data_IF_811295692031
#
_entry.id   IF_811295692031
#
_cell.length_a   1.000
_cell.length_b   1.000
_cell.length_c   1.000
_cell.angle_alpha   90.00
_cell.angle_beta   90.00
_cell.angle_gamma   90.00
#
_symmetry.space_group_name_H-M   'P 1'
#
loop_
_entity.id
_entity.type
_entity.pdbx_description
1 polymer ?
#
# COMPACT_ATOMS: atom_id res chain seq x y z
N UNK A 1 10.23 16.24 -9.42
CA UNK A 1 9.06 15.80 -8.55
C UNK A 1 8.89 14.94 -8.09
N UNK A 2 7.70 14.69 -7.31
CA UNK A 2 6.78 13.46 -6.56
C UNK A 2 6.15 12.90 -8.17
N UNK A 3 5.91 11.54 -8.17
CA UNK A 3 4.99 10.93 -9.15
C UNK A 3 3.51 11.05 -8.63
N UNK A 4 2.24 11.33 -9.04
CA UNK A 4 1.36 11.67 -8.83
C UNK A 4 0.20 10.75 -9.54
N UNK A 5 -0.85 10.15 -8.22
CA UNK A 5 -1.69 8.83 -9.37
C UNK A 5 -2.50 9.37 -10.86
N UNK A 6 -2.58 9.21 -11.51
CA UNK A 6 -3.27 9.77 -13.29
C UNK A 6 -4.90 9.30 -12.29
N UNK A 7 -5.51 8.63 -11.49
CA UNK A 7 -6.75 8.38 -11.72
C UNK A 7 -7.30 9.18 -10.58
N UNK A 8 -6.57 10.83 -11.09
CA UNK A 8 -7.87 11.56 -10.33
C UNK A 8 -9.32 11.98 -10.61
N UNK A 9 -9.92 11.27 -11.20
CA UNK A 9 -11.73 11.26 -11.16
C UNK A 9 -12.37 10.44 -10.80
N UNK A 10 -11.86 10.01 -9.47
CA UNK A 10 -11.97 9.30 -8.28
C UNK A 10 -13.78 9.64 -8.33
N UNK A 11 -15.38 9.27 -8.70
CA UNK A 11 -16.46 10.08 -7.47
C UNK A 11 -16.85 9.43 -6.38
N UNK A 12 -15.78 7.97 -5.67
CA UNK A 12 -16.08 7.57 -4.90
C UNK A 12 -14.83 7.93 -3.99
N UNK A 13 -15.54 7.84 -2.51
CA UNK A 13 -14.14 7.65 -1.62
C UNK A 13 -14.05 7.78 -0.37
N UNK A 14 -13.89 7.12 0.47
CA UNK A 14 -14.23 7.20 2.11
C UNK A 14 -12.90 8.22 2.77
N UNK A 15 -13.26 9.08 3.92
CA UNK A 15 -13.34 10.25 3.98
C UNK A 15 -12.90 11.31 3.16
N UNK A 16 -11.48 11.46 3.08
CA UNK A 16 -10.36 11.72 1.50
C UNK A 16 -10.07 11.03 1.16
N UNK A 17 -9.48 9.83 1.15
CA UNK A 17 -9.33 8.67 0.09
C UNK A 17 -10.24 8.34 -1.18
N UNK A 18 -9.74 7.99 -2.38
CA UNK A 18 -9.96 7.61 -3.12
C UNK A 18 -10.25 6.24 -3.35
N UNK A 19 -11.54 5.69 -3.25
CA UNK A 19 -12.49 4.16 -3.39
C UNK A 19 -11.84 3.93 -4.88
N UNK A 20 -11.03 3.61 -5.41
CA UNK A 20 -10.22 3.22 -6.93
C UNK A 20 -10.91 1.61 -6.71
N UNK A 21 -11.01 1.65 -8.54
CA UNK A 21 -11.17 0.23 -8.72
C UNK A 21 -9.92 -0.66 -8.92
N UNK A 22 -9.86 -1.52 -8.43
CA UNK A 22 -8.66 -2.79 -7.97
C UNK A 22 -8.71 -4.01 -8.78
N UNK A 23 -8.19 -4.39 -9.58
CA UNK A 23 -7.54 -5.90 -10.08
C UNK A 23 -7.42 -7.16 -8.39
N UNK A 24 -8.15 -7.41 -7.91
CA UNK A 24 -8.59 -8.30 -7.17
C UNK A 24 -9.76 -9.33 -6.97
N UNK A 25 -9.04 -10.83 -6.23
CA UNK A 25 -9.99 -12.01 -5.64
C UNK A 25 -10.44 -11.68 -4.38
N UNK A 26 -9.80 -10.73 -3.67
CA UNK A 26 -10.13 -10.80 -2.46
C UNK A 26 -11.94 -9.60 -2.54
N UNK A 27 -12.60 -10.11 -1.68
CA UNK A 27 -13.47 -9.71 -1.76
C UNK A 27 -13.25 -8.39 -0.49
N UNK A 28 -13.97 -7.23 -0.58
CA UNK A 28 -14.42 -5.89 -0.26
C UNK A 28 -15.02 -4.78 -1.02
N UNK A 29 -14.63 -3.88 -0.57
CA UNK A 29 -15.32 -2.24 -1.57
C UNK A 29 -15.16 -1.94 -2.54
N UNK A 30 -13.88 -2.07 -2.98
CA UNK A 30 -12.78 -1.54 -3.84
C UNK A 30 -14.26 -2.20 -4.97
N UNK A 31 -14.55 -1.19 -6.15
CA UNK A 31 -15.03 -1.78 -7.28
C UNK A 31 -13.93 -3.00 -7.61
N UNK A 32 -14.76 -3.83 -8.33
CA UNK A 32 -13.99 -4.74 -9.48
C UNK A 32 -13.53 -3.81 -10.55
N UNK A 33 -12.15 -4.15 -11.17
CA UNK A 33 -11.31 -3.52 -12.35
C UNK A 33 -11.19 -4.91 -12.99
N UNK A 34 -12.18 -5.38 -14.19
CA UNK A 34 -12.73 -6.14 -15.07
C UNK A 34 -11.63 -6.13 -16.27
N UNK A 35 -11.11 -5.32 -16.60
CA UNK A 35 -9.92 -5.90 -17.74
C UNK A 35 -8.43 -5.85 -16.99
N UNK A 36 -8.20 -7.13 -17.86
CA UNK A 36 -6.78 -7.39 -17.32
C UNK A 36 -5.54 -6.82 -18.34
N UNK A 37 -5.90 -5.61 -18.78
CA UNK A 37 -5.18 -5.11 -19.46
C UNK A 37 -4.65 -3.64 -18.90
N UNK A 38 -6.16 -2.99 -18.04
CA UNK A 38 -5.88 -1.68 -17.46
C UNK A 38 -5.13 -1.86 -15.91
N UNK A 39 -3.66 -0.75 -15.85
CA UNK A 39 -3.11 -0.33 -14.77
C UNK A 39 -4.26 -0.41 -13.61
N UNK A 40 -4.10 -0.69 -12.98
CA UNK A 40 -4.50 0.01 -11.18
C UNK A 40 -4.24 0.80 -10.17
N UNK A 41 -4.85 1.13 -9.15
CA UNK A 41 -3.66 1.98 -8.30
C UNK A 41 -2.71 1.17 -7.99
N UNK A 42 -2.73 0.01 -7.27
CA UNK A 42 -1.56 -0.74 -6.91
C UNK A 42 -0.55 -1.16 -8.16
N UNK A 43 -0.74 -1.26 -8.95
CA UNK A 43 0.27 -1.30 -10.28
C UNK A 43 1.33 0.43 -10.11
N UNK A 44 0.21 1.18 -10.16
CA UNK A 44 0.65 2.60 -10.22
C UNK A 44 1.52 2.53 -9.07
N UNK A 45 1.45 2.33 -7.82
CA UNK A 45 2.06 2.37 -6.76
C UNK A 45 3.12 1.55 -6.44
N UNK A 46 3.50 0.30 -7.23
CA UNK A 46 4.54 -0.53 -7.54
C UNK A 46 5.44 0.24 -8.44
N UNK A 47 5.15 0.93 -9.49
CA UNK A 47 5.51 1.52 -10.80
C UNK A 47 6.31 2.89 -10.15
N UNK A 48 5.87 3.42 -9.37
CA UNK A 48 6.37 4.59 -8.72
C UNK A 48 7.38 4.98 -7.41
N UNK A 49 6.86 3.51 -7.21
CA UNK A 49 7.84 3.47 -5.66
C UNK A 49 9.14 3.59 -5.32
N UNK A 50 10.02 3.17 -6.37
CA UNK A 50 11.39 3.51 -6.30
C UNK A 50 11.72 4.80 -6.82
N UNK A 51 11.04 5.61 -7.29
CA UNK A 51 11.15 7.69 -6.84
C UNK A 51 10.61 7.71 -6.12
N UNK A 52 9.45 7.35 -5.90
CA UNK A 52 8.25 8.66 -4.35
C UNK A 52 9.03 8.24 -3.03
N UNK A 53 9.74 7.15 -3.04
CA UNK A 53 10.34 6.66 -1.69
C UNK A 53 11.20 7.36 -1.09
N UNK A 54 12.26 8.42 -2.09
CA UNK A 54 13.20 9.18 -1.72
C UNK A 54 12.71 10.82 -1.27
N UNK A 55 11.05 10.85 -1.37
CA UNK A 55 10.44 12.15 -1.07
C UNK A 55 10.15 12.49 -0.04
N UNK A 56 10.69 13.97 0.94
CA UNK A 56 10.06 14.24 2.30
C UNK A 56 8.70 14.90 2.65
N UNK A 57 8.44 15.45 1.00
CA UNK A 57 7.04 16.53 0.95
C UNK A 57 6.70 15.65 -0.38
N UNK A 58 5.10 16.21 -0.34
CA UNK A 58 4.66 15.46 -1.51
C UNK A 58 3.12 15.94 -1.30
N UNK A 59 2.96 16.69 -2.28
CA UNK A 59 2.00 17.86 -2.58
C UNK A 59 0.44 17.62 -2.83
N UNK A 60 -0.44 16.95 -2.17
CA UNK A 60 -1.69 16.26 -2.81
C UNK A 60 -2.57 16.79 -3.49
N UNK A 61 -2.74 16.27 -4.57
CA UNK A 61 -3.28 17.21 -6.07
C UNK A 61 -4.79 16.88 -5.82
N UNK A 62 -5.30 15.36 -5.56
CA UNK A 62 -6.67 14.89 -5.55
C UNK A 62 -6.42 13.52 -4.38
N UNK A 63 -7.55 13.34 -4.39
CA UNK A 63 -8.08 11.80 -3.25
C UNK A 63 -7.04 10.60 -3.71
N UNK A 64 -7.07 10.54 -4.73
CA UNK A 64 -6.54 9.01 -5.57
C UNK A 64 -4.76 9.25 -4.75
N UNK A 65 -4.21 10.51 -4.45
CA UNK A 65 -2.73 10.76 -4.13
C UNK A 65 -2.72 10.05 -2.58
N UNK A 66 -3.87 10.06 -1.99
CA UNK A 66 -4.07 9.28 -0.37
C UNK A 66 -3.76 8.17 -0.74
N UNK A 67 -4.98 7.75 -1.96
CA UNK A 67 -4.29 6.22 -1.76
C UNK A 67 -3.56 5.30 -2.54
N UNK A 68 -2.59 6.25 -2.84
CA UNK A 68 -0.96 5.82 -3.50
C UNK A 68 -0.22 6.36 -1.95
N UNK A 69 -0.08 7.14 -1.75
CA UNK A 69 0.46 7.57 -0.05
C UNK A 69 0.63 6.30 0.83
N UNK A 70 -0.63 5.81 1.15
CA UNK A 70 -0.67 5.10 1.75
C UNK A 70 -0.44 3.52 1.21
N UNK A 71 -0.59 2.99 -0.04
CA UNK A 71 0.34 2.29 -0.79
C UNK A 71 1.86 2.14 -0.64
N UNK A 72 2.18 3.48 -0.83
CA UNK A 72 3.83 3.40 -0.75
C UNK A 72 4.84 3.04 0.34
N UNK A 73 3.58 3.60 1.45
CA UNK A 73 4.02 3.14 2.89
C UNK A 73 3.88 1.56 3.14
N UNK A 74 2.83 1.12 3.16
CA UNK A 74 2.36 -0.37 2.87
C UNK A 74 3.54 -1.18 2.12
N UNK A 75 4.19 -0.50 0.86
CA UNK A 75 5.09 -1.27 0.15
C UNK A 75 6.53 -1.44 1.01
N UNK A 76 6.74 -0.52 1.67
CA UNK A 76 8.01 -0.11 2.96
C UNK A 76 7.85 -1.37 3.74
N UNK A 77 6.64 -1.53 4.59
CA UNK A 77 6.50 -2.18 4.95
C UNK A 77 6.16 -4.11 4.56
N UNK A 78 6.22 -4.03 3.56
CA UNK A 78 6.16 -5.69 2.50
C UNK A 78 7.46 -5.68 2.66
N UNK A 79 8.63 -4.44 2.32
CA UNK A 79 9.81 -4.64 1.79
C UNK A 79 10.58 -5.60 3.60
N UNK A 80 10.52 -4.64 4.53
CA UNK A 80 10.60 -5.53 5.58
C UNK A 80 10.75 -6.30 5.96
N UNK A 81 9.53 -7.19 5.87
CA UNK A 81 9.21 -8.70 6.20
C UNK A 81 10.04 -9.31 4.91
N UNK A 82 10.19 -8.85 4.07
CA UNK A 82 10.43 -9.84 2.80
C UNK A 82 11.99 -9.62 2.74
N UNK A 83 12.75 -8.79 3.80
CA UNK A 83 14.06 -8.92 3.77
C UNK A 83 14.46 -10.03 4.78
N UNK A 84 14.05 -10.81 5.67
CA UNK A 84 13.99 -11.64 6.13
C UNK A 84 13.57 -12.70 6.25
N UNK A 85 13.01 -13.16 4.78
CA UNK A 85 12.38 -14.85 3.90
C UNK A 85 13.66 -15.02 3.13
N UNK A 86 13.75 -16.48 3.06
CA UNK A 86 14.46 -17.27 2.39
C UNK A 86 14.02 -17.87 1.19
N UNK A 87 12.72 -17.83 0.87
CA UNK A 87 11.68 -18.46 0.09
C UNK A 87 10.63 -17.64 -0.25
N UNK A 88 9.51 -18.45 -1.34
CA UNK A 88 8.49 -17.58 -1.96
C UNK A 88 7.55 -17.56 -1.19
N UNK A 89 7.57 -19.37 -0.33
CA UNK A 89 6.42 -19.77 -0.01
C UNK A 89 6.41 -18.86 1.43
N UNK A 90 8.01 -18.79 2.22
CA UNK A 90 7.98 -18.07 3.12
C UNK A 90 7.72 -16.64 3.01
N UNK A 91 8.00 -15.63 2.31
CA UNK A 91 7.29 -14.48 1.56
C UNK A 91 5.95 -14.53 1.41
N UNK A 92 5.11 -15.36 0.58
CA UNK A 92 3.69 -15.27 0.66
C UNK A 92 3.09 -15.49 2.11
N UNK A 93 3.82 -16.35 2.95
CA UNK A 93 3.05 -16.65 4.36
C UNK A 93 3.21 -15.01 5.51
N UNK A 94 4.16 -14.64 5.06
CA UNK A 94 4.55 -13.47 5.93
C UNK A 94 3.90 -11.99 5.25
N UNK A 95 3.53 -11.97 4.17
CA UNK A 95 2.95 -11.19 3.27
C UNK A 95 1.41 -11.23 3.61
N UNK A 96 1.02 -12.34 3.45
CA UNK A 96 -0.77 -12.87 3.74
C UNK A 96 -0.79 -12.52 5.29
N UNK A 97 -0.05 -12.89 5.99
CA UNK A 97 -0.69 -12.59 7.45
C UNK A 97 -0.02 -10.81 7.86
N UNK A 98 0.74 -10.56 7.31
CA UNK A 98 0.50 -8.93 7.57
C UNK A 98 -0.23 -7.97 6.77
N UNK A 99 -1.12 -8.16 6.09
CA UNK A 99 -1.48 -7.99 5.21
C UNK A 99 -3.20 -7.92 6.21
N UNK A 100 -3.71 -8.94 6.97
CA UNK A 100 -4.88 -9.32 7.71
C UNK A 100 -4.55 -8.45 8.87
N UNK A 101 -3.17 -8.22 9.36
CA UNK A 101 -2.50 -7.48 10.66
C UNK A 101 -3.71 -6.25 10.87
N UNK A 102 -3.72 -6.02 12.22
CA UNK A 102 -4.37 -4.69 12.21
C UNK A 102 -3.30 -3.22 12.37
N UNK A 103 -3.96 -2.65 10.94
CA UNK A 103 -3.56 -1.39 11.16
C UNK A 103 -4.13 -0.52 11.21
N UNK A 104 -3.50 0.63 12.33
CA UNK A 104 -4.38 2.14 12.30
C UNK A 104 -4.49 2.92 11.04
N UNK A 105 -6.08 3.30 11.20
CA UNK A 105 -6.65 3.83 9.98
C UNK A 105 -7.18 5.41 10.32
N UNK A 106 -7.15 6.49 9.62
CA UNK A 106 -7.53 8.25 9.63
C UNK A 106 -8.24 8.30 10.80
N UNK A 107 -7.56 9.05 11.84
CA UNK A 107 -7.95 9.31 12.96
C UNK A 107 -7.86 8.47 14.70
N UNK A 108 -7.11 7.42 14.43
CA UNK A 108 -6.81 6.39 15.21
C UNK A 108 -5.20 7.00 15.49
N UNK A 109 -5.08 7.66 16.93
CA UNK A 109 -3.89 7.99 17.81
C UNK A 109 -2.51 7.73 16.73
N UNK A 110 -2.43 6.19 16.59
CA UNK A 110 -1.06 5.72 15.78
C UNK A 110 -0.79 6.10 14.14
N UNK A 111 -2.14 6.54 13.99
CA UNK A 111 -1.99 6.71 12.58
C UNK A 111 -0.97 7.87 11.66
N UNK A 112 -0.09 7.58 11.39
CA UNK A 112 1.16 8.21 10.74
C UNK A 112 0.93 9.80 9.99
N UNK A 113 -0.22 10.20 9.38
CA UNK A 113 -0.42 10.47 8.05
C UNK A 113 -1.94 11.30 8.87
N UNK A 114 -2.77 11.67 10.13
CA UNK A 114 -3.59 12.12 10.16
C UNK A 114 -3.40 13.66 9.78
N UNK A 115 -2.21 14.47 10.46
CA UNK A 115 -2.43 15.70 9.45
C UNK A 115 -2.59 16.21 7.85
N UNK A 116 -3.12 15.12 7.14
CA UNK A 116 -3.50 15.05 6.07
C UNK A 116 -4.77 14.36 5.36
N UNK A 117 -4.74 13.52 5.94
CA UNK A 117 -5.79 12.05 6.12
C UNK A 117 -7.43 12.79 7.05
N UNK A 118 -8.34 12.72 6.21
CA UNK A 118 -9.89 12.61 7.24
C UNK A 118 -10.31 11.55 7.79
N UNK A 119 -10.42 11.31 8.99
CA UNK A 119 -11.14 10.29 10.36
C UNK A 119 -12.59 10.04 9.00
N UNK A 120 -12.85 8.57 9.05
CA UNK A 120 -14.04 8.39 7.92
C UNK A 120 -15.00 8.57 9.00
N UNK A 121 -16.53 8.84 8.50
CA UNK A 121 -17.88 9.33 9.28
C UNK A 121 -18.26 7.45 10.25
N UNK A 122 -18.44 7.96 11.22
CA UNK A 122 -18.89 6.24 12.08
C UNK A 122 -19.30 5.59 11.25
N UNK A 123 -19.88 5.72 10.56
CA UNK A 123 -20.70 4.21 9.64
C UNK A 123 -19.57 4.43 8.36
N UNK A 124 -19.33 4.64 8.58
CA UNK A 124 -17.69 4.45 7.07
C UNK A 124 -16.58 4.08 7.62
N UNK A 125 -16.12 3.66 9.12
CA UNK A 125 -15.02 2.96 9.53
C UNK A 125 -14.78 1.60 8.81
N UNK A 126 -15.92 1.12 9.28
CA UNK A 126 -15.24 -0.64 9.26
C UNK A 126 -15.63 -0.54 7.39
N UNK A 127 -16.15 0.23 6.72
CA UNK A 127 -15.76 -0.18 5.23
C UNK A 127 -14.09 0.32 4.71
N UNK A 128 -14.03 1.69 5.67
CA UNK A 128 -12.55 2.01 5.48
C UNK A 128 -11.53 0.82 5.91
N UNK A 129 -11.68 -0.09 6.73
CA UNK A 129 -10.71 -0.97 7.18
C UNK A 129 -10.82 -2.06 5.89
N UNK A 130 -11.67 -2.66 5.75
CA UNK A 130 -12.35 -3.72 4.75
C UNK A 130 -11.58 -2.87 3.46
N UNK A 131 -11.42 -1.71 3.21
CA UNK A 131 -10.86 -1.14 1.84
C UNK A 131 -9.40 -1.11 1.57
N UNK A 132 -9.02 -1.00 3.35
CA UNK A 132 -7.26 -1.01 3.54
C UNK A 132 -7.10 -2.22 3.22
N UNK A 133 -7.60 -3.45 3.98
CA UNK A 133 -6.75 -4.68 3.87
C UNK A 133 -7.52 -5.39 2.45
N UNK A 134 -8.23 -4.60 1.83
CA UNK A 134 -8.53 -5.28 0.18
C UNK A 134 -7.33 -5.03 -0.80
N UNK A 135 -6.45 -3.80 0.08
CA UNK A 135 -5.59 -3.11 -0.91
C UNK A 135 -4.19 -3.60 -0.64
N UNK A 136 -4.44 -3.75 1.05
CA UNK A 136 -2.82 -4.67 1.71
C UNK A 136 -3.08 -6.34 0.73
N UNK A 137 -4.03 -6.78 0.91
CA UNK A 137 -4.09 -7.98 0.28
C UNK A 137 -3.24 -8.60 -1.17
N UNK A 138 -4.07 -7.51 -1.84
CA UNK A 138 -3.68 -7.69 -3.77
C UNK A 138 -2.25 -7.06 -3.28
N UNK A 139 -1.82 -5.67 -3.17
CA UNK A 139 -0.28 -5.53 -2.81
C UNK A 139 1.04 -6.46 -2.52
N UNK A 140 0.20 -7.28 -1.30
CA UNK A 140 1.05 -8.18 -0.75
C UNK A 140 0.86 -9.03 -2.10
N UNK A 141 0.67 -9.84 -2.51
CA UNK A 141 0.68 -10.47 -3.51
C UNK A 141 1.56 -10.14 -5.07
N UNK A 142 1.43 -9.02 -5.80
CA UNK A 142 2.08 -8.34 -6.43
C UNK A 142 3.61 -7.91 -5.73
N UNK A 143 3.58 -7.50 -4.52
CA UNK A 143 5.06 -7.65 -3.50
C UNK A 143 5.70 -9.07 -3.69
N UNK A 144 5.31 -9.92 -3.47
CA UNK A 144 5.98 -11.21 -3.70
C UNK A 144 6.84 -11.52 -5.10
N UNK A 145 5.43 -11.50 -6.17
CA UNK A 145 6.27 -11.43 -7.22
C UNK A 145 7.16 -10.73 -8.05
N UNK A 146 7.20 -9.36 -7.61
CA UNK A 146 8.02 -8.41 -7.79
C UNK A 146 9.32 -8.56 -7.03
N UNK A 147 9.28 -8.87 -6.67
CA UNK A 147 10.48 -8.52 -5.12
C UNK A 147 11.67 -9.81 -5.35
N UNK A 148 10.41 -11.38 -4.75
CA UNK A 148 11.10 -12.85 -5.26
C UNK A 148 11.49 -12.98 -6.79
N UNK A 149 13.02 -13.56 -6.73
CA UNK A 149 13.37 -14.08 -8.08
C UNK A 149 13.18 -14.93 -8.17
N UNK A 150 12.76 -15.57 -9.28
CA UNK A 150 12.04 -16.48 -10.03
C UNK A 150 13.17 -17.71 -10.39
N UNK A 151 14.59 -17.52 -10.35
CA UNK A 151 15.76 -18.73 -10.41
C UNK A 151 16.08 -18.88 -8.53
N UNK A 152 16.33 -18.20 -8.33
CA UNK A 152 17.08 -17.98 -7.01
C UNK A 152 16.43 -18.38 -5.71
N UNK A 153 14.97 -18.01 -5.58
CA UNK A 153 13.66 -17.90 -5.03
C UNK A 153 14.20 -16.95 -3.37
N UNK A 154 14.58 -16.08 -4.19
CA UNK A 154 15.07 -14.98 -2.87
C UNK A 154 14.65 -13.64 -2.89
N UNK A 155 14.25 -12.95 -2.22
CA UNK A 155 14.59 -11.37 -2.09
C UNK A 155 15.58 -10.44 -2.82
N UNK A 156 14.80 -10.19 -3.97
CA UNK A 156 15.97 -8.88 -4.68
C UNK A 156 16.51 -7.80 -4.05
N UNK A 157 18.46 -7.86 -4.13
CA UNK A 157 19.04 -6.80 -3.75
C UNK A 157 18.19 -5.60 -4.17
N UNK A 158 17.51 -5.40 -5.23
CA UNK A 158 17.97 -4.11 -6.38
C UNK A 158 15.70 -3.79 -5.29
N UNK A 159 15.07 -4.35 -4.45
CA UNK A 159 14.07 -4.06 -4.32
C UNK A 159 14.55 -3.94 -2.31
N UNK A 160 15.42 -4.44 -1.73
CA UNK A 160 16.15 -4.75 -0.66
C UNK A 160 16.90 -3.58 -0.17
N UNK A 161 17.48 -2.62 -0.84
CA UNK A 161 17.91 -1.99 -0.86
C UNK A 161 17.11 -0.44 -0.61
N UNK A 162 16.10 -0.58 -0.62
CA UNK A 162 14.87 0.50 -0.08
C UNK A 162 13.76 0.15 1.20
N UNK A 163 14.62 -0.74 2.34
CA UNK A 163 13.85 -1.15 3.52
C UNK A 163 14.52 0.00 4.30
N UNK A 164 14.85 0.59 4.11
CA UNK A 164 15.75 1.80 5.52
C UNK A 164 15.14 3.22 5.07
N UNK A 165 14.84 2.91 4.00
CA UNK A 165 13.92 4.45 3.25
C UNK A 165 12.53 4.55 3.84
N UNK A 166 12.13 6.04 3.93
CA UNK A 166 10.71 6.59 4.40
C UNK A 166 10.57 6.98 3.62
N UNK A 167 9.47 6.88 3.16
CA UNK A 167 8.39 8.13 2.56
C UNK A 167 8.15 9.15 3.62
N UNK A 168 8.33 10.16 3.00
CA UNK A 168 8.01 11.65 3.93
C UNK A 168 8.21 11.57 5.46
N UNK A 169 9.25 10.68 6.00
CA UNK A 169 9.80 10.22 6.95
C UNK A 169 8.46 9.63 7.93
N UNK A 170 7.79 8.93 7.37
CA UNK A 170 6.38 8.25 7.99
C UNK A 170 6.53 6.94 7.58
N UNK A 171 6.09 6.18 8.53
CA UNK A 171 5.80 4.76 8.60
C UNK A 171 4.55 3.79 9.28
N UNK A 172 3.97 3.24 8.31
CA UNK A 172 2.69 2.75 9.18
C UNK A 172 2.60 1.92 10.07
N UNK A 173 3.38 0.97 10.43
CA UNK A 173 3.80 0.41 11.73
C UNK A 173 4.78 0.62 13.02
N UNK A 174 4.69 0.79 14.08
CA UNK A 174 5.67 1.47 14.97
C UNK A 174 6.85 0.54 14.62
N UNK A 175 8.18 0.79 14.70
CA UNK A 175 9.27 -0.09 14.28
C UNK A 175 9.61 -1.22 15.67
N UNK A 176 8.92 -0.31 16.69
CA UNK A 176 8.91 -1.52 18.03
C UNK A 176 7.64 -2.71 17.87
N UNK A 177 7.37 -2.93 17.22
CA UNK A 177 6.04 -3.47 17.31
C UNK A 177 5.99 -5.00 16.26
N UNK A 178 7.15 -5.37 15.66
CA UNK A 178 7.42 -6.36 14.66
C UNK A 178 8.32 -7.14 15.25
#
# INVERSE_FOLDING_TARGET
>A
MAYHSSFANSKFRLGNMALLPIRTRYSGPAPTETSTENEDIIDEAIKFFRANIFFRNYDIKHDADRTLIYLTLYITECLRRLQKCQSRIQAQKELSSLAISTFPIPGDADFPLNGMFVKPAPDEVDKMKQYLEQLRKECSDRMVDRVMDSETDKPSKWWLCFVRRRFMDKSLLNIGSL
#
